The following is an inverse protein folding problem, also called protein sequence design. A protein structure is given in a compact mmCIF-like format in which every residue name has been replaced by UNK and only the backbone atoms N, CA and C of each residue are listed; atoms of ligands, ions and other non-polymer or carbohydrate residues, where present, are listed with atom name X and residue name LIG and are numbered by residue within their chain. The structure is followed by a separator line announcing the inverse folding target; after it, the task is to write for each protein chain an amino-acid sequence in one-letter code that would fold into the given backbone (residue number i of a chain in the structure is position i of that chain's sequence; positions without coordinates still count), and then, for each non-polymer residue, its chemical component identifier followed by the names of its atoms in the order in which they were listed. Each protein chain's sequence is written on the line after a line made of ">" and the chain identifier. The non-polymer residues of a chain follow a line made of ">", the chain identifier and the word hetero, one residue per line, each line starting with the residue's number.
data_IF_844583461831
#
_entry.id   IF_844583461831
#
_cell.length_a   1.000
_cell.length_b   1.000
_cell.length_c   1.000
_cell.angle_alpha   90.00
_cell.angle_beta   90.00
_cell.angle_gamma   90.00
#
_symmetry.space_group_name_H-M   'P 1'
#
loop_
_entity.id
_entity.type
_entity.pdbx_description
1 polymer ?
#
# COMPACT_ATOMS: atom_id res chain seq x y z
N UNK A 1 36.00 -12.69 -11.00
CA UNK A 1 34.28 -13.02 -11.50
C UNK A 1 34.18 -12.15 -11.64
N UNK A 2 33.37 -10.98 -12.61
CA UNK A 2 32.76 -9.89 -13.15
C UNK A 2 31.96 -9.71 -11.77
N UNK A 3 31.79 -8.82 -11.26
CA UNK A 3 31.06 -8.65 -9.73
C UNK A 3 29.66 -8.37 -10.84
N UNK A 4 28.22 -8.58 -10.28
CA UNK A 4 27.08 -8.55 -10.74
C UNK A 4 26.63 -6.57 -10.63
N UNK A 5 27.97 -5.86 -10.08
CA UNK A 5 27.46 -4.77 -10.00
C UNK A 5 27.43 -3.71 -10.97
N UNK A 6 26.40 -3.17 -11.33
CA UNK A 6 26.54 -2.05 -12.26
C UNK A 6 28.02 -1.17 -12.34
N UNK A 7 28.65 -1.06 -13.19
CA UNK A 7 29.34 -0.10 -13.99
C UNK A 7 29.15 1.10 -13.91
N UNK A 8 28.23 1.54 -14.32
CA UNK A 8 27.36 3.23 -14.62
C UNK A 8 27.69 3.56 -13.03
N UNK A 9 27.89 4.62 -12.97
CA UNK A 9 28.13 5.59 -11.56
C UNK A 9 26.67 5.92 -11.57
N UNK A 10 25.51 5.85 -12.62
CA UNK A 10 24.37 6.82 -12.25
C UNK A 10 23.52 5.72 -11.39
N UNK A 11 23.23 4.97 -11.58
CA UNK A 11 22.36 4.08 -10.77
C UNK A 11 22.79 3.81 -9.44
N UNK A 12 24.13 4.05 -9.33
CA UNK A 12 24.44 3.71 -8.03
C UNK A 12 24.85 4.61 -7.33
N UNK A 13 25.06 6.16 -7.42
CA UNK A 13 24.94 7.20 -7.09
C UNK A 13 23.38 7.58 -6.42
N UNK A 14 22.39 6.96 -7.43
CA UNK A 14 21.13 6.65 -7.35
C UNK A 14 20.92 5.84 -5.81
N UNK A 15 21.07 4.92 -5.77
CA UNK A 15 21.42 3.78 -4.72
C UNK A 15 21.72 4.23 -3.25
N UNK A 16 23.03 5.00 -3.41
CA UNK A 16 23.26 5.74 -1.98
C UNK A 16 21.98 6.92 -1.75
N UNK A 17 21.62 7.20 -2.56
CA UNK A 17 21.00 9.14 -2.28
C UNK A 17 19.53 7.99 -1.84
N UNK A 18 19.16 6.94 -2.39
CA UNK A 18 17.56 6.49 -1.96
C UNK A 18 17.59 5.90 -0.49
N UNK A 19 19.08 4.97 -0.50
CA UNK A 19 19.06 4.00 0.58
C UNK A 19 19.58 5.14 2.08
N UNK A 20 19.94 6.07 2.10
CA UNK A 20 20.53 7.30 2.60
C UNK A 20 19.13 7.94 3.49
N UNK A 21 18.41 8.23 2.23
CA UNK A 21 17.11 9.05 2.27
C UNK A 21 16.00 7.83 3.49
N UNK A 22 16.15 6.70 2.62
CA UNK A 22 15.22 5.82 3.69
C UNK A 22 15.48 5.45 4.88
N UNK A 23 16.81 5.75 5.09
CA UNK A 23 17.57 5.33 6.08
C UNK A 23 17.39 6.98 7.65
N UNK A 24 17.39 8.10 6.63
CA UNK A 24 17.14 9.11 7.81
C UNK A 24 15.72 9.34 7.88
N UNK A 25 14.80 8.98 7.30
CA UNK A 25 13.51 10.10 7.17
C UNK A 25 12.23 8.77 8.60
N UNK A 26 12.37 9.37 9.19
CA UNK A 26 11.71 8.52 9.84
C UNK A 26 10.16 8.18 9.74
N UNK A 27 9.52 8.60 8.47
CA UNK A 27 7.84 8.07 7.58
C UNK A 27 8.34 6.98 7.11
N UNK A 28 10.11 6.48 6.91
CA UNK A 28 10.54 5.37 5.63
C UNK A 28 9.79 4.22 6.88
N UNK A 29 9.75 4.39 8.25
CA UNK A 29 9.19 2.93 9.35
C UNK A 29 7.90 3.20 9.36
N UNK A 30 7.24 4.27 8.67
CA UNK A 30 5.52 4.58 9.08
C UNK A 30 4.91 3.47 7.81
N UNK A 31 5.77 3.71 6.83
CA UNK A 31 5.25 3.07 5.22
C UNK A 31 5.58 1.40 5.33
N UNK A 32 6.35 1.22 5.57
CA UNK A 32 6.12 -0.06 5.98
C UNK A 32 7.36 -1.22 7.20
N UNK A 33 7.20 -1.03 8.47
CA UNK A 33 7.96 -1.17 9.56
C UNK A 33 8.60 -2.27 9.30
N UNK A 34 7.71 -3.53 8.57
CA UNK A 34 8.37 -4.67 8.11
C UNK A 34 9.47 -5.35 7.12
N UNK A 35 9.38 -4.14 6.36
CA UNK A 35 10.72 -3.97 5.15
C UNK A 35 11.11 -2.83 5.86
N UNK A 36 11.31 -2.16 6.45
CA UNK A 36 12.19 -1.75 6.93
C UNK A 36 13.07 -2.16 8.07
N UNK A 37 12.60 -3.18 9.19
CA UNK A 37 13.57 -3.83 9.71
C UNK A 37 14.55 -4.82 8.92
N UNK A 38 13.81 -5.62 7.64
CA UNK A 38 14.53 -6.37 7.04
C UNK A 38 16.01 -5.63 6.48
N UNK A 39 15.65 -4.28 5.70
CA UNK A 39 16.68 -3.64 5.60
C UNK A 39 17.98 -2.91 6.26
N UNK A 40 17.54 -3.51 7.45
CA UNK A 40 18.63 -2.08 8.73
C UNK A 40 19.77 -2.50 8.65
N UNK A 41 20.32 -3.61 8.40
CA UNK A 41 21.71 -4.12 8.15
C UNK A 41 22.28 -3.40 6.74
N UNK A 42 21.81 -3.57 6.46
CA UNK A 42 22.35 -2.87 4.53
C UNK A 42 22.06 -1.21 4.98
N UNK A 43 21.66 -0.86 5.61
CA UNK A 43 21.25 0.75 5.40
C UNK A 43 22.39 1.32 6.48
N UNK A 44 22.19 0.66 7.55
CA UNK A 44 23.60 1.35 8.44
C UNK A 44 25.10 0.71 8.31
N UNK A 45 25.17 -0.45 6.84
CA UNK A 45 26.40 -0.53 6.25
C UNK A 45 26.74 0.67 5.75
N UNK A 46 25.58 1.00 4.30
CA UNK A 46 25.76 1.84 3.68
C UNK A 46 26.04 3.83 4.60
N UNK A 47 24.88 3.64 5.36
CA UNK A 47 25.34 5.38 6.58
C UNK A 47 27.34 5.06 6.83
N UNK A 48 27.60 3.78 7.52
CA UNK A 48 28.84 4.06 7.43
C UNK A 48 29.77 4.29 6.29
N UNK A 49 29.37 3.65 5.56
CA UNK A 49 30.93 3.72 4.61
C UNK A 49 30.66 5.27 3.80
N UNK A 50 29.45 5.75 3.60
CA UNK A 50 28.97 7.91 3.49
C UNK A 50 30.15 8.11 3.95
N UNK A 51 29.77 8.04 5.85
CA UNK A 51 30.62 9.12 6.56
C UNK A 51 32.62 8.56 6.41
N UNK A 52 32.82 7.78 5.70
CA UNK A 52 34.66 6.88 5.29
C UNK A 52 35.03 7.25 3.74
N UNK A 53 34.26 8.03 3.15
CA UNK A 53 34.72 8.44 1.86
C UNK A 53 35.84 9.31 1.65
N UNK A 54 36.19 9.82 3.04
CA UNK A 54 37.41 10.70 2.77
C UNK A 54 37.25 12.59 2.24
N UNK A 55 36.19 12.35 1.04
CA UNK A 55 35.42 13.78 0.67
C UNK A 55 34.40 14.75 1.70
N UNK A 56 34.98 15.71 1.91
CA UNK A 56 34.66 16.45 2.75
C UNK A 56 33.00 17.50 2.63
N UNK A 57 32.97 17.60 0.91
CA UNK A 57 31.82 17.70 0.30
C UNK A 57 30.69 16.67 0.65
N UNK A 58 30.92 15.51 0.13
CA UNK A 58 30.06 14.51 0.34
C UNK A 58 29.44 14.58 2.01
N UNK A 59 29.98 14.48 2.63
CA UNK A 59 30.20 14.37 3.81
C UNK A 59 28.90 15.57 4.61
N UNK A 60 29.29 16.57 4.17
CA UNK A 60 28.50 17.78 4.74
C UNK A 60 26.96 17.28 4.14
N UNK A 61 27.23 16.68 2.43
CA UNK A 61 25.95 16.60 1.95
C UNK A 61 25.16 15.62 2.41
N UNK A 62 25.81 14.28 2.82
CA UNK A 62 25.43 13.25 3.81
C UNK A 62 24.17 13.87 5.35
N UNK A 63 25.34 14.52 5.91
CA UNK A 63 24.47 15.56 7.03
C UNK A 63 23.52 16.41 6.66
N UNK A 64 23.69 17.33 5.88
CA UNK A 64 22.49 17.56 5.45
C UNK A 64 21.08 16.55 4.88
N UNK A 65 21.47 16.08 4.42
CA UNK A 65 20.17 15.23 3.77
C UNK A 65 19.68 13.95 5.07
N UNK A 66 20.67 13.95 6.62
CA UNK A 66 20.03 13.41 8.04
C UNK A 66 19.13 14.55 8.49
N UNK A 67 19.32 15.52 8.06
CA UNK A 67 18.29 17.04 8.87
C UNK A 67 17.33 17.03 7.99
N UNK A 68 17.56 16.95 6.53
CA UNK A 68 16.46 17.17 5.06
C UNK A 68 16.34 15.73 4.51
N UNK A 69 15.85 14.98 4.46
CA UNK A 69 15.89 13.66 4.05
C UNK A 69 14.57 14.04 2.64
N UNK A 70 13.88 15.00 3.15
CA UNK A 70 13.05 15.46 1.69
C UNK A 70 13.54 16.27 0.91
N UNK A 71 14.38 17.01 0.91
CA UNK A 71 14.89 18.34 0.60
C UNK A 71 15.44 17.97 -0.85
N UNK A 72 14.89 18.08 -2.21
CA UNK A 72 15.16 17.93 -3.70
C UNK A 72 16.82 18.37 -3.71
N UNK A 73 16.96 19.50 -3.35
CA UNK A 73 18.17 20.25 -3.54
C UNK A 73 19.40 19.48 -3.12
N UNK A 74 19.38 18.96 -1.74
CA UNK A 74 20.20 18.00 -1.00
C UNK A 74 20.51 16.50 -2.02
N UNK A 75 19.62 16.14 -2.11
CA UNK A 75 19.63 14.88 -3.01
C UNK A 75 20.09 15.19 -4.10
N UNK A 76 19.69 15.84 -4.95
CA UNK A 76 20.37 16.45 -6.26
C UNK A 76 21.94 16.16 -5.80
N UNK A 77 22.34 17.31 -5.13
CA UNK A 77 23.66 17.47 -4.59
C UNK A 77 24.76 16.29 -4.74
N UNK A 78 24.20 15.36 -3.75
CA UNK A 78 24.90 14.03 -3.12
C UNK A 78 24.86 13.20 -4.56
N UNK A 79 23.93 12.90 -5.42
CA UNK A 79 24.02 12.43 -6.43
C UNK A 79 25.05 12.93 -7.36
N UNK A 80 24.78 14.32 -7.62
CA UNK A 80 25.73 15.01 -8.73
C UNK A 80 27.75 14.49 -8.51
N UNK A 81 27.85 14.83 -7.12
CA UNK A 81 28.79 14.55 -6.24
C UNK A 81 29.19 13.46 -6.07
N UNK A 82 28.76 12.54 -6.49
CA UNK A 82 29.11 10.91 -6.32
C UNK A 82 29.48 10.52 -7.69
N UNK A 83 28.72 11.20 -8.74
CA UNK A 83 29.06 11.21 -10.33
C UNK A 83 29.97 11.63 -10.12
N UNK A 84 30.46 12.38 -10.30
CA UNK A 84 32.07 13.41 -10.51
C UNK A 84 33.29 13.03 -9.78
N UNK A 85 33.18 12.42 -8.41
CA UNK A 85 33.82 11.44 -8.05
C UNK A 85 34.00 10.05 -8.69
N UNK A 86 33.28 9.47 -9.39
CA UNK A 86 33.40 8.49 -9.88
C UNK A 86 34.11 8.69 -11.68
N UNK A 87 33.77 10.01 -11.83
CA UNK A 87 34.48 10.24 -13.46
C UNK A 87 35.76 10.76 -13.02
N UNK A 88 36.09 11.16 -11.90
CA UNK A 88 37.71 11.76 -11.60
C UNK A 88 38.50 11.01 -10.85
N UNK A 89 37.95 9.31 -11.18
CA UNK A 89 39.21 8.24 -11.06
C UNK A 89 38.45 7.53 -9.99
N UNK A 90 37.79 7.82 -9.17
CA UNK A 90 37.09 6.94 -7.78
C UNK A 90 38.50 6.54 -6.78
N UNK A 91 37.49 5.97 -5.64
CA UNK A 91 39.17 5.69 -4.89
C UNK A 91 38.16 4.31 -4.29
N UNK A 92 38.83 3.51 -3.30
CA UNK A 92 38.72 2.27 -2.51
C UNK A 92 37.16 2.69 -1.80
N UNK A 93 37.72 3.86 -1.12
CA UNK A 93 35.84 4.12 0.04
C UNK A 93 34.64 4.12 -0.56
N UNK A 94 35.10 4.97 -2.28
CA UNK A 94 33.53 5.73 -3.03
C UNK A 94 33.12 4.07 -3.74
N UNK A 95 34.08 3.53 -4.32
CA UNK A 95 33.68 1.54 -4.55
C UNK A 95 33.20 0.78 -3.46
N UNK A 96 33.34 0.86 -2.45
CA UNK A 96 33.01 0.46 -1.42
C UNK A 96 31.22 0.85 -0.88
N UNK A 97 31.35 2.44 -1.08
CA UNK A 97 29.92 3.00 -1.02
C UNK A 97 28.96 2.23 -1.89
N UNK A 98 29.28 2.45 -2.98
CA UNK A 98 28.38 2.05 -3.94
C UNK A 98 28.45 0.64 -4.30
N UNK A 99 29.74 0.03 -3.91
CA UNK A 99 29.03 -1.55 -3.65
C UNK A 99 27.75 -1.90 -2.42
N UNK A 100 28.19 -1.14 -1.51
CA UNK A 100 27.55 -1.39 -0.31
C UNK A 100 25.71 -0.76 -0.55
N UNK A 101 25.54 0.30 -1.18
CA UNK A 101 24.41 0.58 -1.56
C UNK A 101 24.19 -0.30 -2.72
N UNK A 102 24.09 -0.96 -3.58
CA UNK A 102 23.70 -1.63 -4.50
C UNK A 102 23.71 -2.98 -4.18
N UNK A 103 24.47 -3.77 -2.70
CA UNK A 103 23.65 -4.47 -1.97
C UNK A 103 22.10 -4.19 -1.00
N UNK A 104 22.58 -2.55 -0.53
CA UNK A 104 21.23 -2.86 0.03
C UNK A 104 19.96 -2.37 -1.05
N UNK A 105 20.40 -1.69 -2.41
CA UNK A 105 19.23 -1.77 -3.06
C UNK A 105 18.53 -3.27 -3.71
N UNK A 106 19.56 -4.36 -3.84
CA UNK A 106 19.48 -5.50 -4.27
C UNK A 106 18.39 -6.54 -2.98
N UNK A 107 18.51 -5.78 -1.71
CA UNK A 107 18.04 -6.95 -0.80
C UNK A 107 16.88 -5.77 0.13
N UNK A 108 17.03 -4.58 -0.32
CA UNK A 108 15.52 -3.91 0.72
C UNK A 108 14.69 -3.63 -0.42
N UNK A 109 13.60 -3.88 0.02
CA UNK A 109 12.29 -3.90 -0.89
C UNK A 109 11.36 -2.77 -0.39
N UNK A 110 12.05 -1.88 0.31
CA UNK A 110 12.25 -0.05 0.24
C UNK A 110 12.85 0.57 -0.24
N UNK A 111 12.13 1.31 -1.35
CA UNK A 111 12.56 2.79 -2.52
C UNK A 111 12.61 3.73 -1.91
N UNK A 112 12.72 4.83 -2.67
CA UNK A 112 12.38 6.00 -2.41
C UNK A 112 11.76 6.84 -3.90
N UNK A 113 10.91 7.70 -3.44
CA UNK A 113 10.19 8.66 -4.82
C UNK A 113 10.29 9.98 -4.69
N UNK A 114 10.91 10.81 -4.99
CA UNK A 114 10.74 12.34 -5.04
C UNK A 114 10.98 13.09 -6.39
N UNK A 115 9.77 13.81 -6.31
CA UNK A 115 9.11 14.31 -8.12
C UNK A 115 10.40 16.18 -7.90
N UNK A 116 10.30 16.13 -8.78
CA UNK A 116 11.06 17.31 -9.26
C UNK A 116 10.26 18.67 -8.46
N UNK A 117 9.20 19.02 -8.82
CA UNK A 117 8.80 20.17 -8.59
C UNK A 117 7.69 19.70 -6.72
N UNK A 118 8.15 18.87 -6.55
CA UNK A 118 7.64 18.34 -5.06
C UNK A 118 8.11 19.51 -4.08
N UNK A 119 7.55 20.42 -3.35
CA UNK A 119 7.71 21.53 -2.66
C UNK A 119 7.90 21.24 -0.96
N UNK A 120 6.65 20.02 -0.76
CA UNK A 120 6.45 19.46 0.84
C UNK A 120 5.38 20.38 1.24
N UNK A 121 5.64 22.14 1.26
CA UNK A 121 5.16 22.96 2.09
C UNK A 121 4.52 24.00 1.01
N UNK A 122 3.44 23.67 1.69
CA UNK A 122 1.49 24.96 1.00
C UNK A 122 0.59 23.83 0.98
N UNK A 123 0.62 22.88 0.56
CA UNK A 123 -0.71 21.97 0.61
C UNK A 123 -1.60 21.79 1.36
N UNK A 124 -2.30 22.40 0.99
CA UNK A 124 -3.56 22.46 2.40
C UNK A 124 -3.77 21.15 2.67
N UNK A 125 -3.93 20.14 4.05
CA UNK A 125 -4.68 19.05 4.21
C UNK A 125 -5.88 19.05 3.20
N UNK A 126 -6.44 17.99 2.76
CA UNK A 126 -7.47 17.49 1.90
C UNK A 126 -8.08 16.98 3.26
N UNK A 127 -9.38 17.22 4.31
CA UNK A 127 -10.08 16.61 5.07
C UNK A 127 -11.66 15.97 4.67
N UNK A 128 -12.28 15.14 5.43
CA UNK A 128 -13.13 14.22 5.05
C UNK A 128 -14.85 15.17 4.69
N UNK A 129 -14.52 16.63 5.60
CA UNK A 129 -15.54 17.34 5.35
C UNK A 129 -15.81 17.98 4.14
N UNK A 130 -14.28 18.71 3.63
CA UNK A 130 -14.21 19.12 2.40
C UNK A 130 -14.38 17.89 1.27
N UNK A 131 -14.05 16.72 1.05
CA UNK A 131 -14.75 15.49 -0.14
C UNK A 131 -16.18 15.54 0.48
N UNK A 132 -16.87 15.81 1.74
CA UNK A 132 -17.87 15.52 1.51
C UNK A 132 -18.88 16.57 1.17
N UNK A 133 -18.26 17.68 0.61
CA UNK A 133 -18.90 19.05 -0.42
C UNK A 133 -19.02 18.67 -1.94
N UNK A 134 -18.50 17.40 -2.16
CA UNK A 134 -18.85 17.28 -3.39
C UNK A 134 -19.53 15.96 -3.78
N UNK A 135 -20.73 16.01 -4.91
CA UNK A 135 -21.50 14.97 -5.48
C UNK A 135 -20.81 13.62 -5.66
N UNK A 136 -21.78 12.85 -4.85
CA UNK A 136 -21.10 11.83 -4.74
C UNK A 136 -21.22 11.35 -6.06
N UNK A 137 -21.90 11.66 -7.40
CA UNK A 137 -21.66 11.28 -8.72
C UNK A 137 -22.93 9.93 -9.36
N UNK A 138 -22.57 9.70 -10.18
CA UNK A 138 -24.06 9.16 -10.81
C UNK A 138 -23.99 7.17 -9.67
N UNK A 139 -24.82 6.73 -9.46
CA UNK A 139 -25.19 5.63 -8.97
C UNK A 139 -25.09 4.73 -9.85
N UNK A 140 -25.61 3.00 -9.93
CA UNK A 140 -26.08 2.01 -10.41
C UNK A 140 -27.83 2.38 -10.72
N UNK A 141 -28.11 2.73 -11.72
CA UNK A 141 -29.81 2.84 -12.82
C UNK A 141 -30.36 1.14 -12.63
N UNK A 142 -31.72 1.31 -12.42
CA UNK A 142 -32.66 -0.07 -11.90
C UNK A 142 -31.88 -0.89 -12.86
N UNK A 143 -31.82 -2.26 -12.84
CA UNK A 143 -31.42 -2.98 -13.83
C UNK A 143 -30.23 -3.03 -14.41
N UNK A 144 -28.92 -2.56 -13.96
CA UNK A 144 -28.19 -2.62 -14.09
C UNK A 144 -27.21 -3.94 -13.91
N UNK A 145 -26.70 -4.77 -14.90
CA UNK A 145 -25.67 -5.64 -14.52
C UNK A 145 -24.19 -5.65 -14.43
N UNK A 146 -23.58 -5.48 -13.46
CA UNK A 146 -21.87 -5.21 -13.50
C UNK A 146 -21.31 -6.38 -13.23
N UNK A 147 -20.16 -5.94 -14.51
CA UNK A 147 -19.53 -7.38 -15.05
C UNK A 147 -18.23 -7.18 -13.57
N UNK A 148 -17.88 -5.92 -13.64
CA UNK A 148 -16.85 -5.81 -12.20
C UNK A 148 -17.53 -5.55 -10.93
N UNK A 149 -17.14 -6.27 -10.03
CA UNK A 149 -17.24 -5.48 -8.54
C UNK A 149 -15.82 -5.23 -7.60
N UNK A 150 -16.04 -4.24 -7.38
CA UNK A 150 -14.80 -3.34 -6.52
C UNK A 150 -15.32 -3.48 -5.09
N UNK A 151 -14.58 -4.41 -4.28
CA UNK A 151 -14.67 -3.97 -3.13
C UNK A 151 -13.89 -3.72 -2.25
N UNK A 152 -14.44 -3.15 -1.11
CA UNK A 152 -13.27 -2.26 -0.49
C UNK A 152 -13.50 -2.10 1.05
N UNK A 153 -12.90 -3.10 1.52
CA UNK A 153 -12.22 -3.40 3.04
C UNK A 153 -12.55 -1.98 3.75
N UNK A 154 -12.97 -1.65 4.79
CA UNK A 154 -13.20 -0.64 5.68
C UNK A 154 -12.95 -0.42 7.15
N UNK A 155 -12.27 0.48 7.71
CA UNK A 155 -12.37 0.68 9.22
C UNK A 155 -11.67 2.04 9.29
N UNK A 156 -12.55 2.75 10.47
CA UNK A 156 -11.63 4.02 10.83
C UNK A 156 -12.11 4.26 11.89
N UNK A 157 -11.30 3.84 13.51
CA UNK A 157 -11.40 5.11 14.45
C UNK A 157 -10.92 6.00 14.88
N UNK A 158 -10.16 6.46 13.65
CA UNK A 158 -9.00 7.53 14.65
C UNK A 158 -9.56 8.69 13.92
N UNK A 159 -8.75 9.75 13.49
CA UNK A 159 -9.09 11.28 13.15
C UNK A 159 -10.09 11.49 11.76
N UNK A 160 -10.14 10.07 11.49
CA UNK A 160 -10.97 10.66 10.24
C UNK A 160 -9.73 10.34 8.55
N UNK A 161 -8.70 9.98 8.72
CA UNK A 161 -7.71 10.32 7.71
C UNK A 161 -7.70 9.14 6.71
N UNK A 162 -8.31 7.51 7.53
CA UNK A 162 -9.16 6.27 6.50
C UNK A 162 -10.29 6.91 5.57
N UNK A 163 -10.88 7.79 6.93
CA UNK A 163 -12.36 8.26 5.72
C UNK A 163 -11.80 9.22 5.08
N UNK A 164 -11.08 9.84 5.13
CA UNK A 164 -10.86 10.85 3.92
C UNK A 164 -10.48 10.11 2.78
N UNK A 165 -8.97 9.08 2.77
CA UNK A 165 -8.88 7.90 1.94
C UNK A 165 -9.65 7.68 1.16
N UNK A 166 -10.85 7.03 1.76
CA UNK A 166 -11.85 6.13 1.62
C UNK A 166 -12.99 7.12 0.72
N UNK A 167 -13.05 8.27 1.11
CA UNK A 167 -13.87 9.39 0.12
C UNK A 167 -13.34 9.55 -0.87
N UNK A 168 -12.08 9.63 -0.98
CA UNK A 168 -11.41 10.32 -2.66
C UNK A 168 -11.09 8.90 -3.46
N UNK A 169 -10.85 7.43 -2.79
CA UNK A 169 -10.57 6.34 -3.21
C UNK A 169 -12.60 6.26 -3.85
N UNK A 170 -13.88 6.29 -3.30
CA UNK A 170 -15.00 6.46 -3.29
C UNK A 170 -15.10 7.41 -5.40
N UNK A 171 -14.92 8.57 -4.90
CA UNK A 171 -14.81 9.55 -5.90
C UNK A 171 -13.95 9.37 -6.89
N UNK A 172 -12.63 8.72 -6.85
CA UNK A 172 -12.01 8.58 -7.78
C UNK A 172 -12.61 7.53 -8.92
N UNK A 173 -12.82 6.64 -8.48
CA UNK A 173 -13.97 4.89 -8.81
C UNK A 173 -14.71 5.35 -9.71
N UNK A 174 -15.76 7.16 -9.14
CA UNK A 174 -16.78 7.88 -9.92
C UNK A 174 -15.87 8.44 -11.14
N UNK A 175 -14.78 8.63 -11.32
CA UNK A 175 -14.16 9.04 -12.63
C UNK A 175 -13.17 8.00 -13.72
N UNK A 176 -14.19 7.40 -13.74
CA UNK A 176 -13.96 5.99 -14.60
C UNK A 176 -14.28 5.83 -16.45
N UNK A 177 -13.32 5.87 -17.30
CA UNK A 177 -13.66 5.99 -18.65
C UNK A 177 -14.33 4.99 -18.82
N UNK A 178 -14.94 3.50 -18.39
CA UNK A 178 -15.91 2.69 -18.77
C UNK A 178 -17.31 3.11 -18.19
N UNK A 179 -18.44 3.12 -19.16
CA UNK A 179 -19.91 3.48 -18.53
C UNK A 179 -19.80 2.77 -16.76
N UNK A 180 -20.47 3.49 -15.89
CA UNK A 180 -20.92 3.17 -14.56
C UNK A 180 -21.76 2.55 -14.58
N UNK A 181 -22.49 1.56 -15.49
CA UNK A 181 -23.56 0.23 -15.75
C UNK A 181 -22.13 -0.93 -15.66
N UNK A 182 -21.52 -0.86 -15.75
CA UNK A 182 -20.02 -1.58 -16.16
C UNK A 182 -19.55 -2.29 -14.49
N UNK A 183 -19.83 -1.37 -13.93
CA UNK A 183 -18.86 -1.67 -12.65
C UNK A 183 -19.78 -1.35 -11.26
N UNK A 184 -19.32 -1.84 -9.93
CA UNK A 184 -20.35 -2.05 -8.86
C UNK A 184 -19.04 -1.33 -7.72
N UNK A 185 -19.47 -1.09 -6.62
CA UNK A 185 -18.46 -0.62 -5.33
C UNK A 185 -19.22 -0.98 -4.38
N UNK A 186 -18.84 -2.16 -3.74
CA UNK A 186 -19.21 -2.14 -2.08
C UNK A 186 -18.49 -1.78 -1.15
N UNK A 187 -18.31 -1.34 -0.51
CA UNK A 187 -17.61 -0.78 1.06
C UNK A 187 -18.27 -2.06 2.29
N UNK A 188 -17.60 -2.31 2.47
CA UNK A 188 -17.41 -3.18 3.79
C UNK A 188 -16.59 -2.54 5.30
N UNK A 189 -17.90 -1.95 5.66
CA UNK A 189 -17.27 -1.35 7.23
C UNK A 189 -17.50 -2.62 8.42
N UNK A 190 -15.71 -2.73 9.02
CA UNK A 190 -15.89 -3.47 9.81
C UNK A 190 -15.11 -3.24 11.28
N UNK A 191 -16.00 -2.87 12.25
CA UNK A 191 -15.92 -2.38 13.32
C UNK A 191 -17.24 -2.58 14.58
N UNK A 192 -17.14 -2.43 15.82
CA UNK A 192 -18.05 -2.33 16.84
C UNK A 192 -19.27 -1.77 16.81
N UNK A 193 -19.22 -1.03 15.99
CA UNK A 193 -20.32 0.16 15.44
C UNK A 193 -19.99 0.73 14.35
N UNK A 194 -21.32 0.69 13.32
CA UNK A 194 -21.61 1.81 11.67
C UNK A 194 -21.30 3.11 12.00
N UNK A 195 -19.87 3.38 12.21
CA UNK A 195 -19.04 4.90 12.47
C UNK A 195 -19.33 5.31 11.33
N UNK A 196 -19.52 5.52 10.28
CA UNK A 196 -19.55 6.26 8.73
C UNK A 196 -20.45 5.10 8.00
N UNK A 197 -21.26 5.15 7.74
CA UNK A 197 -22.44 4.29 7.17
C UNK A 197 -23.05 5.66 6.31
N UNK A 198 -23.94 7.07 7.20
CA UNK A 198 -24.55 7.86 6.65
C UNK A 198 -23.15 8.81 5.69
N UNK A 199 -21.66 8.72 6.07
CA UNK A 199 -20.55 9.46 5.27
C UNK A 199 -20.78 8.57 3.86
N UNK A 200 -20.45 7.64 3.55
CA UNK A 200 -20.09 6.42 3.06
C UNK A 200 -21.40 5.98 1.96
N UNK A 201 -22.35 5.81 2.61
CA UNK A 201 -23.66 5.14 1.75
C UNK A 201 -24.12 6.37 0.48
N UNK A 202 -23.96 7.42 0.09
CA UNK A 202 -23.68 7.78 -0.75
C UNK A 202 -23.05 8.03 -1.93
N UNK A 203 -21.92 7.25 -1.70
CA UNK A 203 -20.47 7.16 -2.64
C UNK A 203 -20.01 5.95 -3.36
N UNK A 204 -21.53 5.04 -2.27
CA UNK A 204 -21.32 3.44 -2.67
C UNK A 204 -22.22 2.71 -3.28
N UNK A 205 -22.41 1.60 -3.83
CA UNK A 205 -23.45 1.12 -4.52
C UNK A 205 -23.93 0.41 -3.60
N UNK A 206 -23.09 -0.23 -2.50
CA UNK A 206 -23.33 -1.18 -1.58
C UNK A 206 -22.57 -0.85 -0.37
N UNK A 207 -23.44 -1.18 0.86
CA UNK A 207 -23.26 -0.61 2.01
C UNK A 207 -23.30 -1.17 2.95
N UNK A 208 -22.07 -2.76 2.96
CA UNK A 208 -22.54 -3.77 4.38
C UNK A 208 -21.63 -3.29 5.69
N UNK A 209 -22.10 -3.66 6.57
CA UNK A 209 -21.26 -3.58 8.40
C UNK A 209 -21.32 -5.02 8.37
N UNK A 210 -20.03 -5.06 9.02
CA UNK A 210 -19.72 -6.30 9.47
C UNK A 210 -19.29 -6.39 10.97
N UNK A 211 -20.39 -6.44 11.75
CA UNK A 211 -19.38 -6.02 13.33
C UNK A 211 -18.49 -7.03 13.85
N UNK A 212 -17.31 -6.44 14.44
CA UNK A 212 -16.06 -6.95 14.83
C UNK A 212 -15.23 -5.77 15.93
N UNK A 213 -15.80 -5.76 16.90
CA UNK A 213 -14.90 -4.73 17.64
C UNK A 213 -13.64 -4.62 18.28
N UNK A 214 -13.36 -6.05 17.90
CA UNK A 214 -11.81 -6.15 18.23
C UNK A 214 -10.74 -5.84 16.86
N UNK A 215 -9.64 -6.80 17.10
CA UNK A 215 -8.75 -6.28 15.64
C UNK A 215 -9.03 -6.71 14.29
N UNK A 216 -9.14 -5.81 13.53
CA UNK A 216 -9.48 -5.71 12.14
C UNK A 216 -9.53 -6.93 11.39
N UNK A 217 -10.23 -7.79 10.26
CA UNK A 217 -9.66 -8.79 9.52
C UNK A 217 -10.21 -8.15 8.34
N UNK A 218 -9.34 -8.09 7.37
CA UNK A 218 -9.19 -7.67 6.13
C UNK A 218 -10.13 -8.62 5.33
N UNK A 219 -9.48 -9.83 5.12
CA UNK A 219 -9.81 -10.82 4.85
C UNK A 219 -11.15 -11.30 4.89
N UNK A 220 -11.62 -11.34 5.78
CA UNK A 220 -13.15 -11.45 6.65
C UNK A 220 -14.40 -10.45 5.70
N UNK A 221 -13.63 -9.16 5.76
CA UNK A 221 -14.38 -8.23 5.18
C UNK A 221 -14.69 -8.55 3.69
N UNK A 222 -13.33 -8.88 3.18
CA UNK A 222 -13.79 -8.76 1.47
C UNK A 222 -14.33 -10.16 0.82
N UNK A 223 -14.12 -11.25 1.72
CA UNK A 223 -14.85 -12.17 1.64
C UNK A 223 -16.60 -12.09 1.84
N UNK A 224 -16.64 -11.08 3.15
CA UNK A 224 -18.21 -10.53 3.07
C UNK A 224 -19.11 -9.98 2.48
N UNK A 225 -18.15 -9.25 1.64
CA UNK A 225 -18.43 -8.39 0.28
C UNK A 225 -18.44 -8.78 -0.95
N UNK A 226 -17.47 -9.89 -1.08
CA UNK A 226 -17.78 -11.09 -2.22
C UNK A 226 -19.33 -11.57 -2.09
N UNK A 227 -19.02 -11.93 -1.31
CA UNK A 227 -20.28 -13.37 -0.94
C UNK A 227 -21.92 -12.47 -0.47
N UNK A 228 -21.84 -11.15 -0.24
CA UNK A 228 -23.02 -10.96 0.42
C UNK A 228 -23.41 -9.54 -0.24
N UNK A 229 -22.97 -9.05 -1.75
CA UNK A 229 -23.24 -8.30 -2.62
C UNK A 229 -24.12 -8.85 -3.18
N UNK A 230 -25.36 -8.23 -3.77
CA UNK A 230 -25.95 -8.50 -4.56
C UNK A 230 -25.65 -8.77 -6.11
N UNK A 231 -26.04 -9.65 -6.92
CA UNK A 231 -26.18 -9.59 -8.88
C UNK A 231 -24.81 -10.72 -9.02
N UNK A 232 -24.47 -11.08 -9.59
CA UNK A 232 -22.93 -11.34 -10.50
C UNK A 232 -22.15 -11.04 -11.19
N UNK A 233 -21.25 -10.37 -10.36
CA UNK A 233 -19.53 -9.92 -11.46
C UNK A 233 -18.83 -10.67 -12.09
N UNK A 234 -18.26 -10.86 -12.82
CA UNK A 234 -17.72 -12.12 -13.42
C UNK A 234 -16.19 -12.01 -13.05
N UNK A 235 -15.64 -10.78 -12.62
CA UNK A 235 -14.90 -9.75 -11.85
C UNK A 235 -14.26 -9.41 -10.91
N UNK A 236 -13.66 -9.59 -9.99
CA UNK A 236 -13.67 -8.92 -8.34
C UNK A 236 -12.18 -8.16 -8.26
N UNK A 237 -12.27 -6.95 -7.77
CA UNK A 237 -11.83 -6.14 -7.49
C UNK A 237 -11.38 -5.57 -5.85
N UNK A 238 -10.68 -6.02 -5.70
CA UNK A 238 -10.11 -6.28 -3.94
C UNK A 238 -9.37 -4.86 -4.27
N UNK A 239 -10.03 -3.58 -3.29
CA UNK A 239 -9.60 -2.48 -3.24
C UNK A 239 -9.09 -1.85 -1.79
N UNK A 240 -8.07 -1.43 -1.05
CA UNK A 240 -7.77 -1.03 0.06
C UNK A 240 -8.75 0.57 -0.13
N UNK A 241 -9.21 1.07 0.73
CA UNK A 241 -9.60 2.27 1.01
C UNK A 241 -8.72 3.23 0.51
N UNK A 242 -7.38 3.03 0.77
CA UNK A 242 -6.50 3.87 0.92
C UNK A 242 -5.48 4.15 -0.41
N UNK A 243 -6.23 3.57 -1.87
CA UNK A 243 -5.80 3.55 -3.07
C UNK A 243 -6.16 4.66 -3.55
N UNK A 244 -5.84 5.57 -4.41
CA UNK A 244 -5.81 6.56 -4.94
C UNK A 244 -5.92 6.45 -7.13
N UNK A 245 -7.07 5.86 -7.76
CA UNK A 245 -6.70 5.15 -9.05
C UNK A 245 -7.15 6.47 -10.19
N UNK A 246 -6.14 5.95 -10.95
CA UNK A 246 -6.45 7.02 -12.32
C UNK A 246 -7.97 6.69 -12.93
N UNK A 247 -7.98 7.67 -13.91
CA UNK A 247 -9.16 7.31 -14.52
C UNK A 247 -9.81 5.87 -15.72
N UNK A 248 -8.40 5.61 -16.08
CA UNK A 248 -8.53 4.36 -16.78
C UNK A 248 -8.33 3.14 -16.35
N UNK A 249 -8.18 2.95 -14.64
CA UNK A 249 -8.16 2.16 -13.66
C UNK A 249 -8.97 0.94 -13.95
N UNK A 250 -9.99 0.94 -14.24
CA UNK A 250 -11.04 -0.19 -14.23
C UNK A 250 -11.23 -0.99 -16.07
N UNK A 251 -10.65 0.46 -17.18
CA UNK A 251 -11.07 -0.42 -18.35
C UNK A 251 -9.31 -1.33 -18.60
N UNK A 252 -8.74 -0.53 -17.69
CA UNK A 252 -7.16 -1.28 -18.23
C UNK A 252 -6.76 -2.76 -17.59
N UNK A 253 -7.64 -2.87 -16.40
CA UNK A 253 -7.39 -3.92 -16.04
C UNK A 253 -8.31 -4.95 -16.25
N UNK A 254 -9.71 -4.78 -16.73
CA UNK A 254 -10.57 -5.67 -17.39
C UNK A 254 -9.80 -6.03 -18.78
N UNK A 255 -9.19 -5.30 -19.43
CA UNK A 255 -8.62 -5.64 -20.65
C UNK A 255 -7.57 -6.83 -20.72
N UNK A 256 -6.89 -7.07 -19.39
CA UNK A 256 -6.18 -8.09 -19.23
C UNK A 256 -6.82 -9.52 -18.99
N UNK A 257 -7.75 -9.26 -18.64
CA UNK A 257 -8.83 -10.44 -18.57
C UNK A 257 -9.12 -11.18 -19.68
N UNK A 258 -9.05 -10.74 -20.98
CA UNK A 258 -8.75 -10.64 -22.12
C UNK A 258 -7.87 -11.43 -22.82
N UNK A 259 -6.80 -11.49 -22.21
CA UNK A 259 -5.66 -12.50 -22.70
C UNK A 259 -5.41 -14.24 -22.05
N UNK A 260 -5.29 -15.59 -23.16
CA UNK A 260 -5.88 -16.21 -22.99
C UNK A 260 -4.92 -16.74 -21.33
N UNK A 261 -6.00 -17.99 -20.44
CA UNK A 261 -5.44 -17.65 -19.08
C UNK A 261 -5.64 -17.36 -17.68
N UNK A 262 -5.69 -15.57 -18.26
CA UNK A 262 -5.64 -14.54 -17.45
C UNK A 262 -7.18 -15.00 -16.15
N UNK A 263 -6.59 -15.30 -15.06
CA UNK A 263 -7.61 -15.94 -13.97
C UNK A 263 -7.56 -14.23 -12.61
N UNK A 264 -5.82 -13.80 -12.32
CA UNK A 264 -5.93 -12.83 -11.71
C UNK A 264 -4.46 -11.97 -11.90
N UNK A 265 -4.52 -10.88 -10.88
CA UNK A 265 -3.03 -10.20 -11.25
C UNK A 265 -3.00 -9.27 -10.05
N UNK A 266 -2.13 -8.16 -10.09
CA UNK A 266 -1.44 -7.41 -8.96
C UNK A 266 -1.56 -6.17 -10.53
N UNK A 267 -2.45 -5.25 -10.51
CA UNK A 267 -2.30 -3.94 -10.89
C UNK A 267 -0.52 -3.36 -11.78
N UNK A 268 -0.26 -3.63 -10.22
CA UNK A 268 1.62 -3.05 -10.15
C UNK A 268 2.32 -4.27 -9.49
N UNK A 269 3.56 -3.62 -9.66
CA UNK A 269 5.25 -4.02 -9.19
C UNK A 269 5.01 -3.30 -8.18
N UNK A 270 5.35 -2.13 -8.05
CA UNK A 270 5.37 -1.09 -6.97
C UNK A 270 4.43 -0.50 -6.02
N UNK A 271 4.43 -0.32 -4.87
CA UNK A 271 3.29 0.85 -4.27
C UNK A 271 4.09 1.45 -3.63
N UNK A 272 3.56 2.61 -3.74
CA UNK A 272 3.84 4.24 -3.91
C UNK A 272 3.20 4.84 -2.44
N UNK A 273 3.78 4.72 -1.18
CA UNK A 273 3.06 5.15 0.14
C UNK A 273 3.45 6.27 0.16
N UNK A 274 2.53 7.61 -0.15
CA UNK A 274 2.38 8.83 -0.08
C UNK A 274 2.56 9.35 1.48
N UNK A 275 3.02 10.17 1.21
CA UNK A 275 3.25 11.42 2.48
C UNK A 275 1.91 12.30 2.77
N UNK A 276 1.61 13.03 3.77
CA UNK A 276 0.40 13.72 3.82
C UNK A 276 0.39 14.42 2.76
N UNK A 277 1.58 15.61 2.64
CA UNK A 277 1.32 16.47 1.45
C UNK A 277 1.21 16.16 0.14
N UNK A 278 1.98 15.07 -0.72
CA UNK A 278 1.10 14.62 -1.69
C UNK A 278 0.02 13.72 -1.90
N UNK A 279 -0.42 13.04 -0.32
CA UNK A 279 -1.83 13.06 -0.64
C UNK A 279 -2.84 13.91 -0.99
N UNK A 280 -2.59 15.16 -0.32
CA UNK A 280 -3.43 15.83 -0.12
C UNK A 280 -3.46 16.58 -1.58
N UNK A 281 -2.10 16.37 -2.45
CA UNK A 281 -1.96 16.89 -3.63
C UNK A 281 -2.53 16.52 -4.79
N UNK A 282 -2.16 15.26 -4.66
CA UNK A 282 -3.01 13.87 -5.94
C UNK A 282 -4.28 14.01 -5.28
N UNK A 283 -4.79 14.26 -4.48
CA UNK A 283 -6.41 14.21 -3.99
C UNK A 283 -7.09 15.18 -5.06
N UNK A 284 -6.18 16.36 -4.72
CA UNK A 284 -6.81 17.62 -5.29
C UNK A 284 -6.98 17.44 -7.09
N UNK A 285 -5.39 17.31 -7.40
CA UNK A 285 -5.10 16.98 -8.50
C UNK A 285 -6.61 16.01 -9.58
N UNK A 286 -6.53 14.83 -8.77
CA UNK A 286 -7.53 13.81 -9.67
C UNK A 286 -8.47 14.49 -9.30
N UNK A 287 -9.19 14.68 -8.20
CA UNK A 287 -10.67 15.09 -7.87
C UNK A 287 -11.08 16.36 -8.18
N UNK A 288 -10.11 17.34 -7.96
CA UNK A 288 -10.66 18.99 -8.46
C UNK A 288 -10.22 19.59 -9.44
N UNK A 289 -9.07 19.58 -10.12
CA UNK A 289 -8.37 19.78 -11.01
C UNK A 289 -8.53 18.56 -12.37
N UNK A 290 -9.08 17.22 -11.86
CA UNK A 290 -10.42 16.20 -13.35
C UNK A 290 -8.94 15.47 -13.94
N UNK A 291 -7.57 15.40 -13.19
CA UNK A 291 -6.75 14.99 -13.93
C UNK A 291 -7.30 13.82 -14.30
N UNK A 292 -6.39 13.33 -15.32
CA UNK A 292 -7.05 11.50 -15.34
C UNK A 292 -5.84 10.75 -14.86
N UNK A 293 -4.99 11.23 -14.37
CA UNK A 293 -3.86 10.46 -13.72
C UNK A 293 -2.84 11.37 -13.15
N UNK A 294 -1.69 10.85 -11.70
CA UNK A 294 -1.31 12.22 -11.01
C UNK A 294 0.02 12.22 -11.61
N UNK A 295 0.53 13.31 -11.48
CA UNK A 295 1.46 13.58 -12.07
C UNK A 295 2.87 13.08 -10.88
N UNK A 296 3.46 12.15 -11.29
CA UNK A 296 4.81 11.76 -10.03
C UNK A 296 5.69 13.13 -9.89
N UNK A 297 6.06 14.03 -10.86
CA UNK A 297 6.85 14.89 -10.31
C UNK A 297 6.85 15.98 -9.35
N UNK A 298 5.50 15.52 -8.65
CA UNK A 298 4.68 16.00 -7.76
C UNK A 298 4.85 15.49 -6.28
N UNK A 299 5.06 14.35 -6.48
CA UNK A 299 4.87 13.59 -5.48
C UNK A 299 6.20 12.88 -4.68
N UNK A 300 5.87 13.46 -3.64
CA UNK A 300 7.30 12.29 -2.64
C UNK A 300 6.70 10.60 -2.21
N UNK A 301 7.12 9.82 -2.19
CA UNK A 301 6.74 8.34 -1.94
C UNK A 301 7.61 7.50 -1.20
N UNK A 302 7.49 6.93 0.03
CA UNK A 302 8.20 5.44 -0.06
C UNK A 302 7.72 4.34 -1.27
N UNK A 303 8.76 3.82 -1.86
CA UNK A 303 8.49 2.74 -2.79
C UNK A 303 8.55 1.84 -1.99
N UNK A 304 7.21 0.98 -1.83
CA UNK A 304 7.73 -0.55 -1.48
C UNK A 304 7.81 -1.59 -2.40
N UNK A 305 8.34 -2.60 -2.78
CA UNK A 305 8.63 -3.08 -4.04
C UNK A 305 8.07 -4.58 -3.44
N UNK A 306 7.63 -4.90 -4.48
CA UNK A 306 6.71 -5.91 -4.92
C UNK A 306 5.51 -6.38 -3.73
N UNK A 307 4.83 -5.55 -3.21
CA UNK A 307 4.57 -6.14 -1.84
C UNK A 307 3.02 -6.82 -2.46
N UNK A 308 2.55 -7.95 -2.05
CA UNK A 308 1.43 -7.96 -2.30
C UNK A 308 0.43 -7.47 -1.57
N UNK A 309 -0.99 -7.26 -1.91
CA UNK A 309 -2.34 -6.80 -1.31
C UNK A 309 -2.56 -5.40 -2.35
N UNK A 310 -2.88 -4.48 -1.61
CA UNK A 310 -3.58 -3.77 -2.23
C UNK A 310 -4.16 -3.18 -3.28
N UNK A 311 -4.49 -3.80 -4.20
CA UNK A 311 -4.93 -3.77 -5.36
C UNK A 311 -4.75 -5.37 -5.95
N UNK A 312 -5.78 -5.96 -5.63
CA UNK A 312 -5.97 -7.18 -6.62
C UNK A 312 -7.36 -7.31 -7.62
N UNK A 313 -6.69 -8.21 -8.67
CA UNK A 313 -8.16 -8.51 -9.52
C UNK A 313 -8.24 -9.93 -9.54
N UNK A 314 -9.59 -10.47 -9.85
CA UNK A 314 -9.30 -12.32 -10.07
C UNK A 314 -10.52 -12.37 -10.57
N UNK A 315 -10.77 -13.51 -11.35
CA UNK A 315 -12.13 -13.93 -11.73
C UNK A 315 -12.88 -13.83 -10.44
N UNK A 316 -14.07 -14.17 -10.60
CA UNK A 316 -15.12 -14.55 -9.23
C UNK A 316 -15.04 -15.72 -9.42
N UNK A 317 -14.77 -16.90 -10.42
CA UNK A 317 -14.49 -18.67 -10.22
C UNK A 317 -13.17 -18.77 -9.94
N UNK A 318 -12.29 -17.73 -9.92
CA UNK A 318 -10.57 -18.26 -9.19
C UNK A 318 -11.30 -17.53 -7.47
N UNK A 319 -11.57 -16.65 -7.38
CA UNK A 319 -11.85 -16.36 -5.62
C UNK A 319 -12.32 -17.65 -5.41
N UNK A 320 -13.54 -17.95 -5.68
CA UNK A 320 -14.34 -19.27 -4.71
C UNK A 320 -13.75 -20.84 -4.71
N UNK A 321 -12.82 -20.87 -5.79
CA UNK A 321 -12.11 -21.76 -6.09
C UNK A 321 -10.85 -22.21 -5.06
N UNK A 322 -10.02 -21.00 -4.70
CA UNK A 322 -9.55 -21.09 -3.42
C UNK A 322 -9.66 -20.58 -2.08
N UNK A 323 -10.94 -20.78 -2.18
CA UNK A 323 -11.76 -20.36 -0.78
C UNK A 323 -11.83 -19.08 -0.53
N UNK A 324 -11.14 -17.88 -1.16
CA UNK A 324 -11.45 -16.82 -1.11
C UNK A 324 -10.14 -15.93 -0.18
N UNK A 325 -9.95 -15.36 0.42
CA UNK A 325 -9.33 -14.59 1.74
C UNK A 325 -9.23 -15.36 3.51
N UNK A 326 -8.40 -15.97 3.51
CA UNK A 326 -7.88 -16.89 4.93
C UNK A 326 -8.42 -15.96 6.09
N UNK A 327 -9.56 -15.87 6.64
CA UNK A 327 -10.51 -15.47 7.65
C UNK A 327 -9.63 -15.54 8.79
N UNK A 328 -8.71 -16.17 9.03
CA UNK A 328 -7.87 -16.82 10.40
C UNK A 328 -6.94 -15.34 10.60
N UNK A 329 -6.55 -14.52 9.59
CA UNK A 329 -5.71 -13.62 9.69
C UNK A 329 -6.11 -12.39 10.46
N UNK A 330 -6.13 -11.80 11.65
CA UNK A 330 -6.18 -10.33 12.09
C UNK A 330 -5.49 -9.44 12.08
N UNK A 331 -5.57 -8.25 12.20
CA UNK A 331 -5.17 -7.01 12.18
C UNK A 331 -4.32 -6.86 10.66
N UNK A 332 -2.99 -6.81 10.79
CA UNK A 332 -2.22 -6.34 9.61
C UNK A 332 -1.28 -7.47 9.59
N UNK A 333 -1.01 -7.90 8.23
CA UNK A 333 0.38 -8.51 8.05
C UNK A 333 -0.07 -9.94 7.62
N UNK A 334 0.25 -10.57 6.39
CA UNK A 334 0.55 -12.20 6.10
C UNK A 334 -0.47 -12.38 4.97
N UNK A 335 -2.01 -12.01 5.18
CA UNK A 335 -2.72 -12.05 4.50
C UNK A 335 -2.81 -11.75 2.98
N UNK A 336 -2.10 -11.19 2.45
CA UNK A 336 -2.43 -10.55 0.93
C UNK A 336 -1.46 -11.52 0.57
N UNK A 337 -0.19 -12.15 0.95
CA UNK A 337 0.58 -12.91 0.93
C UNK A 337 -0.12 -14.50 0.56
N UNK A 338 -0.43 -15.03 1.27
CA UNK A 338 -1.37 -15.64 1.26
C UNK A 338 -2.46 -15.77 0.40
N UNK A 339 -2.96 -14.62 0.19
CA UNK A 339 -3.71 -14.99 -1.13
C UNK A 339 -3.14 -14.97 -2.20
N UNK A 340 -2.25 -14.11 -2.57
CA UNK A 340 -1.24 -13.94 -3.78
C UNK A 340 -0.86 -15.44 -4.40
N UNK A 341 0.14 -16.33 -3.07
CA UNK A 341 0.88 -17.46 -3.13
C UNK A 341 -0.56 -18.81 -3.04
N UNK A 342 -1.38 -18.74 -2.90
CA UNK A 342 -2.71 -19.56 -3.50
C UNK A 342 -3.18 -19.37 -4.47
N UNK A 343 -3.43 -17.71 -5.08
CA UNK A 343 -3.59 -17.63 -6.44
C UNK A 343 -2.62 -18.56 -7.62
N UNK A 344 -1.55 -17.70 -7.02
CA UNK A 344 -0.07 -18.06 -8.08
C UNK A 344 0.11 -19.77 -8.37
N UNK A 345 -0.56 -20.41 -7.25
CA UNK A 345 -0.31 -22.04 -6.99
C UNK A 345 -1.33 -22.53 -8.02
N UNK A 346 -2.75 -21.76 -7.91
CA UNK A 346 -3.69 -22.49 -8.05
C UNK A 346 -4.35 -22.28 -9.76
N UNK A 347 -3.87 -20.62 -9.95
CA UNK A 347 -4.60 -20.02 -11.33
C UNK A 347 -3.08 -19.25 -12.14
N UNK A 348 -3.39 -18.65 -12.86
CA UNK A 348 -2.86 -17.83 -13.55
C UNK A 348 -2.60 -16.53 -12.84
N UNK A 349 -1.81 -16.18 -12.10
CA UNK A 349 -1.63 -14.93 -11.44
C UNK A 349 -0.95 -13.94 -12.18
N UNK A 350 -0.62 -13.20 -12.60
CA UNK A 350 0.32 -12.13 -13.09
C UNK A 350 0.21 -10.79 -12.00
N UNK A 351 1.57 -10.05 -12.88
CA UNK A 351 1.56 -8.99 -12.38
C UNK A 351 2.25 -7.45 -13.24
N UNK A 352 1.81 -6.17 -12.99
CA UNK A 352 2.04 -5.41 -14.07
C UNK A 352 2.86 -4.37 -13.15
N UNK A 353 3.31 -3.32 -13.55
CA UNK A 353 4.01 -2.24 -14.07
C UNK A 353 2.69 -0.70 -13.26
N UNK A 354 1.46 -1.01 -13.31
CA UNK A 354 1.22 0.60 -13.23
C UNK A 354 1.49 1.27 -11.79
N UNK A 355 1.24 2.30 -11.78
CA UNK A 355 1.61 2.97 -10.56
C UNK A 355 0.39 2.57 -9.62
N UNK A 356 0.63 2.51 -8.55
CA UNK A 356 -0.06 1.91 -7.23
C UNK A 356 0.09 3.32 -5.92
N UNK A 357 -0.73 4.49 -6.21
CA UNK A 357 -0.99 5.31 -4.91
C UNK A 357 -1.94 5.02 -3.80
N UNK A 358 -0.66 4.87 -2.46
CA UNK A 358 -0.98 4.82 -1.42
C UNK A 358 -1.58 5.87 -0.69
N UNK A 359 -2.19 6.18 -0.10
CA UNK A 359 -2.44 7.90 0.47
C UNK A 359 -2.44 7.39 2.04
N UNK A 360 -1.59 8.46 2.32
CA UNK A 360 -0.80 8.77 3.91
C UNK A 360 -2.33 8.32 4.77
N UNK A 361 -1.97 7.57 5.83
CA UNK A 361 -2.18 7.36 6.85
C UNK A 361 -1.30 6.94 7.69
N UNK A 362 -1.36 7.02 8.90
CA UNK A 362 -0.71 6.68 10.23
C UNK A 362 -0.65 5.18 10.35
N UNK A 363 0.47 4.28 10.63
CA UNK A 363 0.68 2.65 10.30
C UNK A 363 -0.12 2.48 11.29
N UNK A 364 -0.57 1.47 11.17
CA UNK A 364 -1.46 0.18 12.28
C UNK A 364 -0.57 -0.93 12.50
N UNK A 365 0.34 -1.35 11.86
CA UNK A 365 1.33 -2.63 11.80
C UNK A 365 1.86 -2.73 12.91
N UNK A 366 1.99 -3.65 13.03
CA UNK A 366 2.91 -3.82 14.73
C UNK A 366 3.75 -5.42 13.85
N UNK A 367 4.87 -5.62 14.41
CA UNK A 367 5.67 -6.39 14.96
C UNK A 367 5.55 -7.00 16.20
N UNK A 368 5.61 -8.39 16.14
CA UNK A 368 5.72 -9.47 17.22
C UNK A 368 7.44 -8.94 18.31
N UNK A 369 7.48 -9.36 19.33
CA UNK A 369 9.18 -9.47 20.18
C UNK A 369 9.96 -9.96 19.06
N UNK A 370 9.55 -10.65 18.51
CA UNK A 370 10.89 -11.61 17.52
C UNK A 370 10.92 -10.78 15.73
N UNK A 371 10.71 -9.57 15.78
CA UNK A 371 10.41 -9.23 14.81
C UNK A 371 9.77 -9.69 13.54
N UNK A 372 8.67 -10.60 14.12
CA UNK A 372 7.43 -11.10 12.44
C UNK A 372 6.51 -10.30 12.97
N UNK A 373 5.81 -10.76 11.43
CA UNK A 373 4.30 -10.16 11.85
C UNK A 373 3.60 -11.15 12.33
N UNK A 374 2.46 -10.05 12.82
CA UNK A 374 1.48 -10.31 13.97
C UNK A 374 1.03 -12.00 13.52
N UNK A 375 0.58 -12.13 12.51
CA UNK A 375 0.01 -12.93 11.64
C UNK A 375 1.34 -14.44 11.95
N UNK A 376 1.96 -14.39 11.89
CA UNK A 376 3.51 -15.43 11.09
C UNK A 376 3.26 -16.39 11.90
N UNK A 377 2.09 -16.75 12.52
CA UNK A 377 1.70 -18.24 13.28
C UNK A 377 1.00 -18.91 12.40
N UNK A 378 0.44 -18.09 11.23
CA UNK A 378 -0.45 -19.02 10.56
C UNK A 378 0.05 -19.20 9.17
N UNK A 379 0.30 -20.89 8.91
CA UNK A 379 0.87 -21.21 8.08
C UNK A 379 0.64 -20.78 6.39
N UNK A 380 1.36 -20.33 6.11
CA UNK A 380 0.78 -19.67 4.91
C UNK A 380 0.40 -20.97 3.76
N UNK A 381 -0.76 -20.97 2.97
CA UNK A 381 -1.31 -21.64 1.65
C UNK A 381 -2.08 -22.74 2.97
N UNK A 382 -2.06 -23.22 4.06
CA UNK A 382 -3.53 -23.53 4.89
C UNK A 382 -4.75 -23.42 4.97
N UNK A 383 -5.01 -22.88 4.56
CA UNK A 383 -6.13 -22.14 3.95
C UNK A 383 -6.60 -23.03 2.77
N UNK A 384 -8.00 -23.54 2.69
CA UNK A 384 -8.06 -23.85 1.38
C UNK A 384 -9.76 -24.08 1.75
N UNK A 385 -10.76 -24.77 0.29
CA UNK A 385 -11.57 -25.36 0.58
C UNK A 385 -12.46 -25.70 1.72
N UNK A 386 -12.85 -25.15 2.50
CA UNK A 386 -13.11 -25.47 4.15
C UNK A 386 -15.13 -26.19 3.67
N UNK A 387 -15.15 -27.27 4.92
CA UNK A 387 -16.70 -27.15 4.58
C UNK A 387 -17.44 -25.56 5.55
N UNK A 388 -16.99 -24.92 5.66
CA UNK A 388 -17.54 -23.92 6.54
C UNK A 388 -17.75 -22.30 5.14
N UNK A 389 -18.80 -22.08 4.80
CA UNK A 389 -18.64 -21.40 3.74
C UNK A 389 -17.97 -19.74 4.31
N UNK A 390 -17.36 -18.99 3.19
CA UNK A 390 -16.56 -17.98 3.42
C UNK A 390 -17.43 -16.64 3.60
N UNK A 391 -17.31 -15.67 3.99
CA UNK A 391 -17.75 -14.18 3.98
C UNK A 391 -19.48 -14.39 5.05
N UNK A 392 -19.30 -15.33 5.60
CA UNK A 392 -21.02 -15.02 6.76
C UNK A 392 -20.56 -13.53 7.57
N UNK A 393 -21.12 -12.56 7.65
CA UNK A 393 -21.81 -11.05 7.93
C UNK A 393 -21.39 -11.87 9.51
N UNK A 394 -21.64 -12.66 10.06
CA UNK A 394 -22.28 -12.64 11.23
C UNK A 394 -21.10 -14.12 12.00
N UNK A 395 -20.31 -14.24 11.34
CA UNK A 395 -18.93 -14.72 12.10
C UNK A 395 -18.17 -14.37 13.04
N UNK A 396 -18.02 -12.98 13.81
CA UNK A 396 -17.89 -12.75 15.04
C UNK A 396 -18.58 -12.39 15.52
N UNK A 397 -20.00 -12.54 15.23
CA UNK A 397 -20.99 -12.08 16.32
C UNK A 397 -21.98 -13.03 16.96
N UNK A 398 -21.11 -13.83 16.38
CA UNK A 398 -22.11 -15.46 17.22
C UNK A 398 -20.47 -16.10 18.46
N UNK A 399 -21.36 -16.25 19.87
CA UNK A 399 -20.22 -16.67 20.70
C UNK A 399 -19.84 -18.52 20.11
N UNK A 400 -18.03 -18.42 20.17
CA UNK A 400 -17.63 -19.30 19.39
C UNK A 400 -18.23 -20.50 20.60
N UNK A 401 -18.56 -21.51 19.77
CA UNK A 401 -19.00 -23.01 20.44
C UNK A 401 -17.81 -23.70 21.53
N UNK A 402 -16.40 -23.07 21.69
CA UNK A 402 -15.24 -23.21 22.56
C UNK A 402 -15.17 -21.43 22.59
N UNK A 403 -15.03 -21.72 24.16
CA UNK A 403 -15.43 -20.53 25.30
C UNK A 403 -13.78 -19.10 25.04
N UNK A 404 -14.10 -17.99 25.49
CA UNK A 404 -13.70 -17.25 25.43
C UNK A 404 -11.54 -17.65 25.34
N UNK A 405 -11.02 -17.28 24.55
CA UNK A 405 -9.56 -16.98 23.39
C UNK A 405 -9.12 -16.19 24.51
N UNK A 406 -8.13 -16.15 25.63
CA UNK A 406 -7.71 -15.08 26.29
C UNK A 406 -7.14 -14.22 25.05
N UNK A 407 -7.59 -12.92 25.21
CA UNK A 407 -6.74 -11.51 24.95
C UNK A 407 -5.19 -11.75 25.12
N UNK A 408 -3.96 -11.55 23.96
CA UNK A 408 -3.22 -11.16 23.96
C UNK A 408 -2.65 -10.07 24.91
N UNK A 409 -1.98 -10.03 26.03
CA UNK A 409 -1.39 -8.89 26.81
C UNK A 409 -1.47 -7.56 26.47
N UNK A 410 -2.49 -7.11 27.27
CA UNK A 410 -2.90 -5.53 27.64
C UNK A 410 -1.55 -5.79 28.22
N UNK A 411 -0.05 -5.15 28.61
CA UNK A 411 0.52 -4.79 29.55
C UNK A 411 0.36 -3.35 29.68
N UNK A 412 -0.37 -2.68 30.46
CA UNK A 412 -0.66 -1.65 31.29
C UNK A 412 0.40 -0.94 31.27
N UNK A 413 0.70 0.01 30.85
CA UNK A 413 1.97 1.33 31.29
C UNK A 413 1.78 1.64 33.00
N UNK A 414 2.35 0.96 33.85
CA UNK A 414 2.63 1.40 35.00
C UNK A 414 3.56 2.06 35.61
N UNK A 415 3.26 3.39 35.42
CA UNK A 415 3.89 4.62 36.36
C UNK A 415 5.58 3.64 37.10
N UNK A 416 6.98 3.64 37.15
CA UNK A 416 7.63 4.20 38.26
C UNK A 416 8.97 5.07 37.29
N UNK A 417 9.91 5.43 37.58
CA UNK A 417 10.61 5.66 38.96
C UNK A 417 11.14 7.14 38.87
N UNK A 418 11.41 8.12 39.66
CA UNK A 418 11.68 9.01 41.01
C UNK A 418 13.47 8.17 40.77
#
# INVERSE_FOLDING_TARGET
>A
MATMTPTDPEPLATAVVTTLAVHFDPQAREASIFYWERGLSYREAVVAAAEQTGDETTSCLVGELRERPADPAVRLALHTRLVELAADGGGEALETLFGRAWAAESNSRLGYHLGRHYDGTGQAVVRPERLGTRAPGDGLGPGDEPQVRVVVPFRDRGPGLRLRNLLACLQALRDQSVPRAFYEVTVVESDGTPRWRDTVLPHADHYLFACKPDSFNKSWAVNAGVVNTPGRAEIICILDADALVDRDFIARNVARFHQPGAMGHLSYRDMWCLDEAATSWAIEERLWRRAAEVDPDHLRAFVLRRPPGCCVWVRTSAFHRIGGMDERFEGWGGEDNDFAYRMDTHSAFDHYNDPLLHMYHPSSAVLREDGELVNAHIPALSWGPSAEPIGDLHRFERPSPTGPRPAPHERRADTHVS
#
